data_IF_522033729408
#
_entry.id   IF_522033729408
#
_cell.length_a   1.000
_cell.length_b   1.000
_cell.length_c   1.000
_cell.angle_alpha   90.00
_cell.angle_beta   90.00
_cell.angle_gamma   90.00
#
_symmetry.space_group_name_H-M   'P 1'
#
loop_
_entity.id
_entity.type
_entity.pdbx_description
1 polymer ?
#
# COMPACT_ATOMS: atom_id res chain seq x y z
N UNK A 1 8.24 13.74 -4.94
CA UNK A 1 6.64 13.55 -4.99
C UNK A 1 6.33 13.28 -3.70
N UNK A 2 4.56 13.65 -3.67
CA UNK A 2 4.11 13.31 -2.59
C UNK A 2 3.19 12.41 -2.33
N UNK A 3 1.97 12.08 -1.43
CA UNK A 3 1.14 11.08 -1.54
C UNK A 3 0.26 10.83 -2.63
N UNK A 4 -0.25 12.19 -2.79
CA UNK A 4 -1.60 12.44 -3.91
C UNK A 4 -0.86 12.57 -4.98
N UNK A 5 0.33 12.83 -5.19
CA UNK A 5 0.89 12.64 -6.84
C UNK A 5 1.65 11.26 -6.80
N UNK A 6 1.79 10.35 -5.96
CA UNK A 6 2.51 9.02 -5.76
C UNK A 6 0.74 8.29 -6.35
N UNK A 7 -0.17 8.23 -5.69
CA UNK A 7 -1.76 8.10 -5.66
C UNK A 7 -2.31 8.57 -7.03
N UNK A 8 -2.11 9.46 -7.81
CA UNK A 8 -2.61 9.92 -9.04
C UNK A 8 -1.70 9.11 -9.78
N UNK A 9 -0.63 8.80 -9.85
CA UNK A 9 0.16 8.48 -10.77
C UNK A 9 -0.21 6.92 -11.31
N UNK A 10 -0.44 6.09 -9.62
CA UNK A 10 -1.25 4.72 -9.84
C UNK A 10 -2.67 5.05 -10.47
N UNK A 11 -3.38 5.61 -10.31
CA UNK A 11 -4.68 6.15 -11.08
C UNK A 11 -4.84 6.48 -12.31
N UNK A 12 -3.38 6.65 -13.03
CA UNK A 12 -3.49 7.17 -13.97
C UNK A 12 -3.39 6.24 -14.96
N UNK A 13 -2.24 4.91 -14.56
CA UNK A 13 -1.36 3.90 -15.25
C UNK A 13 -2.93 2.66 -15.06
N UNK A 14 -3.27 2.35 -13.81
CA UNK A 14 -3.55 0.91 -13.84
C UNK A 14 -5.43 1.22 -13.03
N UNK A 15 -6.06 2.00 -13.22
CA UNK A 15 -7.24 2.62 -12.96
C UNK A 15 -8.12 1.87 -13.75
N UNK A 16 -8.34 1.85 -14.75
CA UNK A 16 -9.17 1.34 -15.73
C UNK A 16 -9.63 -0.18 -15.34
N UNK A 17 -7.74 -1.02 -15.46
CA UNK A 17 -8.26 -2.00 -15.43
C UNK A 17 -8.40 -2.73 -13.91
N UNK A 18 -7.99 -2.21 -13.22
CA UNK A 18 -8.43 -2.31 -11.36
C UNK A 18 -9.86 -2.37 -11.20
N UNK A 19 -10.63 -0.90 -11.38
CA UNK A 19 -11.77 -0.48 -11.35
C UNK A 19 -12.98 -1.79 -11.92
N UNK A 20 -12.32 -2.48 -13.08
CA UNK A 20 -13.02 -3.73 -13.62
C UNK A 20 -13.41 -4.57 -12.78
N UNK A 21 -11.91 -5.06 -11.99
CA UNK A 21 -11.58 -6.34 -11.09
C UNK A 21 -12.70 -6.00 -9.88
N UNK A 22 -12.90 -4.57 -9.41
CA UNK A 22 -13.81 -4.00 -8.08
C UNK A 22 -12.66 -4.24 -6.88
N UNK A 23 -13.02 -3.90 -5.90
CA UNK A 23 -12.71 -3.75 -4.34
C UNK A 23 -12.27 -5.52 -4.21
N UNK A 24 -13.02 -6.45 -3.81
CA UNK A 24 -12.82 -7.41 -3.62
C UNK A 24 -11.97 -8.40 -4.34
N UNK A 25 -11.31 -8.34 -5.68
CA UNK A 25 -10.25 -8.45 -6.62
C UNK A 25 -9.46 -8.11 -5.97
N UNK A 26 -9.86 -6.88 -6.07
CA UNK A 26 -8.13 -5.58 -6.11
C UNK A 26 -7.49 -5.73 -4.16
N UNK A 27 -8.56 -6.06 -3.82
CA UNK A 27 -7.86 -6.32 -2.04
C UNK A 27 -7.01 -7.76 -2.41
N UNK A 28 -7.76 -8.95 -2.74
CA UNK A 28 -6.86 -9.87 -2.86
C UNK A 28 -5.16 -10.42 -3.72
N UNK A 29 -5.16 -8.95 -4.97
CA UNK A 29 -3.76 -8.64 -4.92
C UNK A 29 -3.19 -7.80 -3.69
N UNK A 30 -3.56 -6.60 -3.11
CA UNK A 30 -3.10 -6.33 -2.24
C UNK A 30 -2.89 -6.84 -1.03
N UNK A 31 -3.70 -8.12 -0.76
CA UNK A 31 -3.51 -9.07 0.30
C UNK A 31 -2.10 -10.17 -0.11
N UNK A 32 -2.09 -10.53 -0.99
CA UNK A 32 -0.90 -11.48 -1.85
C UNK A 32 0.09 -10.70 -1.47
N UNK A 33 0.49 -8.97 -2.27
CA UNK A 33 1.69 -8.41 -2.16
C UNK A 33 2.03 -8.08 -0.53
N UNK A 34 1.22 -8.38 0.49
CA UNK A 34 1.62 -8.33 1.66
C UNK A 34 2.24 -9.38 2.56
N UNK A 35 1.56 -10.43 1.88
CA UNK A 35 2.63 -12.04 1.90
C UNK A 35 3.69 -11.88 1.30
N UNK A 36 3.77 -11.19 -0.02
CA UNK A 36 5.55 -11.29 -0.05
C UNK A 36 6.13 -10.75 0.62
N UNK A 37 6.11 -9.30 1.20
CA UNK A 37 6.58 -8.66 1.98
C UNK A 37 6.72 -8.91 3.03
N UNK A 38 5.68 -9.42 3.29
CA UNK A 38 5.72 -10.62 5.18
C UNK A 38 6.57 -12.00 4.73
N UNK A 39 7.35 -12.40 3.70
CA UNK A 39 8.10 -13.03 3.35
C UNK A 39 9.46 -12.85 3.16
N UNK A 40 10.22 -11.58 2.40
CA UNK A 40 10.89 -11.21 2.37
C UNK A 40 11.43 -10.72 3.40
N UNK A 41 10.81 -9.82 4.61
CA UNK A 41 11.34 -9.86 5.86
C UNK A 41 11.26 -10.69 6.72
N UNK A 42 10.81 -12.52 6.69
CA UNK A 42 11.30 -13.32 7.75
C UNK A 42 12.64 -14.18 6.76
N UNK A 43 12.57 -13.82 5.46
CA UNK A 43 14.34 -14.27 5.43
C UNK A 43 15.07 -13.39 5.68
N UNK A 44 15.07 -11.84 5.99
CA UNK A 44 15.98 -10.98 6.22
C UNK A 44 16.17 -11.29 7.63
N UNK A 45 15.39 -11.88 8.60
CA UNK A 45 15.47 -12.15 9.77
C UNK A 45 16.02 -13.35 10.26
N UNK A 46 16.28 -14.40 8.97
CA UNK A 46 17.11 -14.93 9.03
C UNK A 46 18.39 -15.07 8.72
N UNK A 47 18.48 -14.19 8.30
CA UNK A 47 20.24 -13.81 8.06
C UNK A 47 19.92 -13.72 6.57
N UNK A 48 19.13 -13.89 5.72
CA UNK A 48 18.97 -14.00 4.21
C UNK A 48 18.39 -13.23 3.91
N UNK A 49 18.72 -11.81 3.97
CA UNK A 49 18.40 -10.34 3.57
C UNK A 49 18.78 -10.15 1.72
N UNK A 50 17.53 -10.22 1.19
CA UNK A 50 17.80 -9.96 -0.63
C UNK A 50 17.10 -8.14 -0.35
N UNK A 51 17.94 -7.35 -0.37
CA UNK A 51 17.71 -6.23 -0.34
C UNK A 51 16.59 -5.40 -1.68
N UNK A 52 16.85 -5.62 -2.56
CA UNK A 52 16.58 -5.57 -3.58
C UNK A 52 14.77 -5.78 -3.65
N UNK A 53 14.89 -7.17 -3.66
CA UNK A 53 13.70 -7.86 -3.15
C UNK A 53 12.60 -7.15 -2.30
N UNK A 54 12.74 -7.12 -0.61
CA UNK A 54 12.40 -6.15 0.09
C UNK A 54 12.47 -4.71 -0.51
N UNK A 55 12.82 -4.19 -1.15
CA UNK A 55 12.50 -2.74 -1.58
C UNK A 55 11.88 -2.66 -2.54
N UNK A 56 11.31 -3.87 -3.58
CA UNK A 56 10.17 -3.92 -4.31
C UNK A 56 8.97 -4.18 -3.44
N UNK A 57 8.63 -5.50 -3.07
CA UNK A 57 7.97 -5.84 -2.12
C UNK A 57 7.25 -4.46 -1.28
N UNK A 58 7.83 -3.71 -0.74
CA UNK A 58 7.43 -2.41 0.23
C UNK A 58 7.49 -0.79 -1.01
N UNK A 59 7.26 -1.40 -2.59
CA UNK A 59 6.99 -0.71 -3.59
C UNK A 59 5.94 -1.24 -4.08
N UNK A 60 5.14 -2.45 -3.83
CA UNK A 60 4.03 -2.72 -4.35
C UNK A 60 3.24 -3.10 -3.43
N UNK A 61 3.28 -3.34 -2.17
CA UNK A 61 2.50 -2.80 -1.30
C UNK A 61 1.76 -1.49 -0.93
N UNK A 62 2.66 -0.80 -1.25
CA UNK A 62 2.26 0.71 -1.73
C UNK A 62 1.32 0.98 -2.59
N UNK A 63 1.94 0.73 -3.66
CA UNK A 63 1.23 0.57 -5.10
C UNK A 63 -0.22 0.10 -5.41
N UNK A 64 -0.13 -1.17 -4.58
CA UNK A 64 -1.28 -1.93 -4.20
C UNK A 64 -2.50 -0.83 -3.40
N UNK A 65 -1.92 -0.54 -2.32
CA UNK A 65 -2.80 0.15 -1.43
C UNK A 65 -3.59 1.77 -1.93
N UNK A 66 -2.56 2.59 -2.81
CA UNK A 66 -3.15 3.38 -3.66
C UNK A 66 -3.89 2.88 -4.61
N UNK A 67 -4.02 1.76 -5.26
CA UNK A 67 -5.39 1.40 -5.69
C UNK A 67 -5.95 0.56 -5.30
N UNK A 68 -6.28 0.05 -4.38
CA UNK A 68 -7.16 0.16 -3.46
C UNK A 68 -8.51 1.42 -3.24
N UNK A 69 -7.47 2.38 -2.76
CA UNK A 69 -7.92 3.81 -2.32
C UNK A 69 -8.68 3.89 -3.21
N UNK A 70 -7.70 4.05 -4.75
CA UNK A 70 -8.27 4.76 -5.89
C UNK A 70 -9.24 4.69 -5.85
N UNK A 71 -9.85 3.15 -6.23
CA UNK A 71 -11.09 2.53 -6.61
C UNK A 71 -12.27 2.43 -5.53
N UNK A 72 -12.10 3.37 -4.23
CA UNK A 72 -12.89 2.97 -3.57
C UNK A 72 -13.01 4.51 -2.95
N UNK A 73 -12.39 5.24 -3.71
CA UNK A 73 -12.46 6.97 -3.94
C UNK A 73 -11.77 7.63 -2.19
N UNK A 74 -11.11 7.26 -2.04
CA UNK A 74 -9.97 7.34 -0.40
C UNK A 74 -8.87 8.33 -1.11
N UNK A 75 -9.11 9.36 -0.72
CA UNK A 75 -7.85 10.12 -0.73
C UNK A 75 -6.92 10.06 0.58
N UNK A 76 -5.34 8.95 -0.21
CA UNK A 76 -4.28 8.45 1.01
C UNK A 76 -3.75 9.92 1.58
N UNK A 77 -3.90 11.06 0.96
CA UNK A 77 -2.99 12.59 1.47
C UNK A 77 -3.96 13.45 2.30
N UNK A 78 -5.05 12.88 2.31
CA UNK A 78 -5.90 13.63 3.32
C UNK A 78 -6.11 12.57 4.47
N UNK A 79 -6.34 11.31 4.55
CA UNK A 79 -6.28 10.09 5.76
C UNK A 79 -5.58 10.25 6.34
N UNK A 80 -4.29 11.05 5.67
CA UNK A 80 -3.00 10.47 6.52
C UNK A 80 -2.62 11.60 7.44
N UNK A 81 -3.65 12.96 7.21
CA UNK A 81 -3.64 13.97 9.12
C UNK A 81 -3.97 13.48 9.85
N UNK A 82 -4.98 12.51 9.80
CA UNK A 82 -4.84 11.36 11.35
C UNK A 82 -4.04 11.18 12.07
N UNK A 83 -2.63 11.18 11.39
CA UNK A 83 -1.62 10.72 12.19
C UNK A 83 -0.69 12.23 11.95
N UNK A 84 -0.91 12.97 11.69
CA UNK A 84 0.17 14.45 11.39
C UNK A 84 -0.51 15.61 11.91
N UNK A 85 -1.74 15.90 12.68
CA UNK A 85 -2.40 16.76 13.13
C UNK A 85 -2.73 16.22 14.52
N UNK A 86 -2.77 17.16 15.16
CA UNK A 86 -2.78 17.11 16.69
C UNK A 86 -2.28 15.71 17.72
N UNK A 87 -2.43 15.18 18.81
CA UNK A 87 -1.33 14.64 19.23
C UNK A 87 -1.71 13.04 18.70
N UNK A 88 -2.65 12.73 17.39
CA UNK A 88 -2.08 11.57 16.90
C UNK A 88 -3.74 10.32 17.38
N UNK A 89 -3.97 9.45 16.74
CA UNK A 89 -4.54 8.20 17.36
C UNK A 89 -3.57 7.99 18.40
N UNK A 90 -3.90 7.86 19.64
CA UNK A 90 -3.28 6.44 21.18
C UNK A 90 -2.86 5.25 20.20
N UNK A 91 -1.40 4.76 20.32
CA UNK A 91 -1.11 3.46 19.89
C UNK A 91 -1.76 2.54 20.00
N UNK A 92 -2.00 2.19 21.16
CA UNK A 92 -2.84 0.61 21.58
C UNK A 92 -4.20 0.97 20.97
N UNK A 93 -4.64 0.39 20.00
CA UNK A 93 -6.47 -0.75 19.51
C UNK A 93 -5.96 -1.52 20.29
N UNK A 94 -6.80 -1.58 21.92
CA UNK A 94 -7.21 -3.38 22.21
C UNK A 94 -7.69 -3.86 21.16
#
# INVERSE_FOLDING_TARGET
MTIRAFQDLIRQRYYATDSARGTPGTFLWFAEEVGELASALGEAERGKLDRDNLCEEFADVLAWLCTLANINDVDLAEVVSKYTVGPGPEGTKT
#
